data_IF_035634280543
#
_entry.id   IF_035634280543
#
_cell.length_a   1.000
_cell.length_b   1.000
_cell.length_c   1.000
_cell.angle_alpha   90.00
_cell.angle_beta   90.00
_cell.angle_gamma   90.00
#
_symmetry.space_group_name_H-M   'P 1'
#
loop_
_entity.id
_entity.type
_entity.pdbx_description
1 polymer ?
#
# COMPACT_ATOMS: atom_id res chain seq x y z
N UNK A 1 -3.42 18.16 -1.70
CA UNK A 1 -4.39 17.40 -2.60
C UNK A 1 -5.15 18.16 -3.24
N UNK A 2 -5.00 18.25 -4.88
CA UNK A 2 -6.16 18.54 -5.56
C UNK A 2 -7.52 18.29 -4.95
N UNK A 3 -8.59 19.23 -4.78
CA UNK A 3 -9.67 18.50 -4.75
C UNK A 3 -10.12 18.78 -6.10
N UNK A 4 -10.49 17.74 -6.65
CA UNK A 4 -10.38 17.42 -8.04
C UNK A 4 -12.39 17.80 -8.12
N UNK A 5 -12.74 18.21 -7.32
CA UNK A 5 -14.29 18.60 -6.99
C UNK A 5 -15.22 18.76 -8.32
N UNK A 6 -14.53 18.86 -9.44
CA UNK A 6 -15.51 18.97 -10.51
C UNK A 6 -14.96 18.48 -11.63
N UNK A 7 -13.94 17.21 -11.97
CA UNK A 7 -13.56 16.35 -13.24
C UNK A 7 -13.84 14.73 -13.14
N UNK A 8 -14.29 14.48 -12.21
CA UNK A 8 -14.93 12.74 -12.24
C UNK A 8 -16.72 13.29 -12.89
N UNK A 9 -16.80 12.39 -14.13
CA UNK A 9 -18.28 12.44 -14.60
C UNK A 9 -19.04 11.35 -13.27
N UNK A 10 -20.59 11.91 -13.59
CA UNK A 10 -21.08 11.68 -12.77
C UNK A 10 -20.95 10.04 -12.33
N UNK A 11 -21.12 9.40 -13.28
CA UNK A 11 -21.13 7.77 -13.14
C UNK A 11 -19.86 6.91 -12.30
N UNK A 12 -18.84 7.92 -11.87
CA UNK A 12 -17.74 7.37 -11.42
C UNK A 12 -17.74 7.92 -10.04
N UNK A 13 -18.60 8.73 -9.36
CA UNK A 13 -18.94 8.98 -7.89
C UNK A 13 -19.48 8.01 -7.35
N UNK A 14 -20.08 6.33 -7.82
CA UNK A 14 -21.07 5.61 -7.13
C UNK A 14 -20.06 5.36 -5.83
N UNK A 15 -20.89 5.31 -5.08
CA UNK A 15 -20.27 4.57 -3.67
C UNK A 15 -20.13 3.35 -4.02
N UNK A 16 -20.01 2.29 -4.82
CA UNK A 16 -19.62 1.27 -4.68
C UNK A 16 -18.41 1.19 -6.26
N UNK A 17 -18.13 2.30 -6.44
CA UNK A 17 -17.26 2.34 -8.08
C UNK A 17 -16.05 1.81 -7.56
N UNK A 18 -15.58 2.71 -5.99
CA UNK A 18 -14.29 2.57 -5.41
C UNK A 18 -13.91 1.16 -5.37
N UNK A 19 -14.50 0.87 -4.73
CA UNK A 19 -14.83 -1.29 -4.15
C UNK A 19 -15.11 -1.95 -5.31
N UNK A 20 -15.63 -1.64 -5.97
CA UNK A 20 -15.57 -2.75 -7.59
C UNK A 20 -14.00 -2.27 -7.85
N UNK A 21 -13.66 -0.65 -7.96
CA UNK A 21 -12.48 -1.14 -8.74
C UNK A 21 -11.36 -1.52 -7.74
N UNK A 22 -11.28 -1.68 -6.28
CA UNK A 22 -10.13 -2.30 -6.13
C UNK A 22 -10.48 -3.53 -6.34
N UNK A 23 -11.71 -4.59 -6.24
CA UNK A 23 -11.78 -5.63 -6.36
C UNK A 23 -11.16 -6.07 -7.72
N UNK A 24 -12.10 -5.86 -9.06
CA UNK A 24 -11.14 -5.93 -9.94
C UNK A 24 -9.72 -5.59 -10.02
N UNK A 25 -9.18 -5.05 -9.29
CA UNK A 25 -7.72 -4.05 -9.59
C UNK A 25 -6.82 -5.71 -9.13
N UNK A 26 -6.81 -5.86 -7.75
CA UNK A 26 -6.64 -7.22 -7.02
C UNK A 26 -6.59 -8.37 -7.42
N UNK A 27 -8.28 -8.55 -8.54
CA UNK A 27 -7.95 -10.42 -9.38
C UNK A 27 -7.37 -10.16 -10.70
N UNK A 28 -7.12 -8.66 -11.24
CA UNK A 28 -5.90 -8.84 -12.28
C UNK A 28 -4.63 -8.52 -12.26
N UNK A 29 -4.24 -8.39 -10.83
CA UNK A 29 -2.96 -8.69 -10.23
C UNK A 29 -2.62 -10.09 -9.87
N UNK A 30 -3.49 -10.70 -9.58
CA UNK A 30 -3.04 -12.46 -9.32
C UNK A 30 -2.70 -12.64 -10.63
N UNK A 31 -2.19 -13.94 -9.98
CA UNK A 31 -0.39 -14.43 -10.66
C UNK A 31 -0.71 -15.22 -12.70
N UNK A 32 -1.99 -15.06 -12.37
CA UNK A 32 -2.85 -15.66 -13.51
C UNK A 32 -2.56 -14.69 -14.87
N UNK A 33 -2.59 -13.46 -14.94
CA UNK A 33 -2.70 -12.28 -15.80
C UNK A 33 -1.43 -11.71 -16.69
N UNK A 34 -1.68 -12.13 -17.92
CA UNK A 34 -0.26 -11.64 -18.18
C UNK A 34 -0.06 -9.65 -18.10
N UNK A 35 0.87 -9.35 -17.75
CA UNK A 35 1.72 -8.32 -17.57
C UNK A 35 1.54 -6.89 -18.47
N UNK A 36 1.10 -7.11 -19.79
CA UNK A 36 0.50 -5.85 -20.38
C UNK A 36 -1.14 -5.45 -19.48
N UNK A 37 -2.34 -6.44 -19.61
CA UNK A 37 -2.99 -6.51 -19.08
C UNK A 37 -3.52 -5.94 -17.62
N UNK A 38 -1.88 -6.18 -16.68
CA UNK A 38 -1.98 -5.41 -15.47
C UNK A 38 -1.79 -3.95 -15.98
N UNK A 39 -0.83 -3.67 -16.49
CA UNK A 39 -0.44 -1.84 -16.96
C UNK A 39 -1.59 -1.33 -17.45
N UNK A 40 -2.33 -1.67 -18.55
CA UNK A 40 -3.27 -0.95 -19.11
C UNK A 40 -5.01 -1.41 -18.08
N UNK A 41 -5.00 -2.25 -17.59
CA UNK A 41 -6.60 -2.00 -17.19
C UNK A 41 -6.31 -2.22 -15.88
N UNK A 42 -5.26 -3.25 -14.46
CA UNK A 42 -5.16 -3.20 -13.39
C UNK A 42 -4.90 -1.78 -12.96
N UNK A 43 -3.35 -0.98 -13.29
CA UNK A 43 -3.31 0.49 -12.84
C UNK A 43 -3.94 1.70 -13.39
N UNK A 44 -5.45 1.42 -14.56
CA UNK A 44 -5.97 2.42 -14.42
C UNK A 44 -7.01 1.89 -13.23
N UNK A 45 -7.77 1.21 -12.80
CA UNK A 45 -8.61 0.58 -12.13
C UNK A 45 -8.39 0.93 -10.89
N UNK A 46 -6.80 0.81 -10.25
CA UNK A 46 -5.98 1.32 -9.12
C UNK A 46 -6.24 2.82 -9.00
N UNK A 47 -5.74 3.54 -10.02
CA UNK A 47 -6.03 4.47 -10.16
C UNK A 47 -7.53 5.67 -9.59
N UNK A 48 -8.69 4.76 -10.60
CA UNK A 48 -9.84 5.04 -10.39
C UNK A 48 -10.61 4.87 -9.20
N UNK A 49 -10.00 3.80 -8.22
CA UNK A 49 -10.08 3.27 -6.14
C UNK A 49 -9.74 4.07 -5.99
N UNK A 50 -8.66 4.77 -6.14
CA UNK A 50 -8.13 5.61 -5.13
C UNK A 50 -8.82 7.15 -5.61
N UNK A 51 -9.23 7.60 -6.62
CA UNK A 51 -9.94 8.62 -7.05
C UNK A 51 -11.03 8.61 -6.44
N UNK A 52 -12.02 7.99 -6.60
CA UNK A 52 -13.26 7.72 -6.23
C UNK A 52 -13.64 7.48 -4.75
N UNK A 53 -12.23 6.94 -3.95
CA UNK A 53 -12.30 6.59 -2.33
C UNK A 53 -12.79 7.70 -1.87
N UNK A 54 -12.65 8.97 -1.87
CA UNK A 54 -13.91 9.91 -1.41
C UNK A 54 -15.26 9.62 -1.26
N UNK A 55 -15.71 9.08 -2.32
CA UNK A 55 -17.10 9.06 -2.74
C UNK A 55 -17.82 8.00 -1.96
N UNK A 56 -16.92 6.77 -1.43
CA UNK A 56 -17.01 5.50 -1.03
C UNK A 56 -17.70 5.37 0.19
N UNK A 57 -18.10 4.62 0.83
CA UNK A 57 -19.29 4.47 2.16
C UNK A 57 -17.81 5.11 3.07
N UNK A 58 -18.27 5.75 4.34
CA UNK A 58 -17.17 5.84 5.75
C UNK A 58 -16.98 4.78 6.15
N UNK A 59 -17.63 3.12 6.18
CA UNK A 59 -17.15 2.33 6.83
C UNK A 59 -15.69 1.75 5.87
N UNK A 60 -15.70 1.91 4.43
CA UNK A 60 -14.75 1.72 3.81
C UNK A 60 -13.65 2.15 3.86
N UNK A 61 -13.40 3.74 3.64
CA UNK A 61 -12.67 4.72 3.99
C UNK A 61 -12.17 5.08 5.24
N UNK A 62 -13.07 4.59 6.47
CA UNK A 62 -12.82 4.26 7.48
C UNK A 62 -12.18 3.00 8.07
N UNK A 63 -11.98 2.46 7.67
CA UNK A 63 -10.99 0.97 7.71
C UNK A 63 -9.59 0.97 7.33
N UNK A 64 -9.50 1.88 5.89
CA UNK A 64 -8.59 2.22 5.56
C UNK A 64 -7.73 3.14 6.44
N UNK A 65 -8.57 4.30 6.84
CA UNK A 65 -8.10 5.54 7.52
C UNK A 65 -7.79 4.90 9.04
N UNK A 66 -7.91 3.68 9.44
CA UNK A 66 -8.19 3.32 10.73
C UNK A 66 -6.66 3.13 11.31
N UNK A 67 -6.32 3.30 12.62
CA UNK A 67 -4.68 3.46 13.55
C UNK A 67 -4.07 2.24 12.72
N UNK A 68 -4.93 0.98 12.78
CA UNK A 68 -3.64 0.00 12.41
C UNK A 68 -3.16 -0.48 11.17
N UNK A 69 -4.45 0.04 10.14
CA UNK A 69 -3.93 0.44 8.95
C UNK A 69 -3.09 1.51 8.32
N UNK A 70 -3.26 2.60 9.02
CA UNK A 70 -2.63 3.64 8.72
C UNK A 70 -1.07 3.11 9.64
N UNK A 71 -0.57 2.49 10.45
CA UNK A 71 0.30 2.45 10.84
C UNK A 71 1.33 1.35 10.17
N UNK A 72 0.28 0.28 9.80
CA UNK A 72 0.92 -1.04 8.40
C UNK A 72 1.84 0.02 7.24
N UNK A 73 0.90 0.95 6.69
CA UNK A 73 1.21 1.80 5.71
C UNK A 73 2.42 2.71 5.74
N UNK A 74 2.68 3.19 7.40
CA UNK A 74 4.01 3.77 7.76
C UNK A 74 5.18 2.64 7.52
N UNK A 75 4.91 2.00 7.85
CA UNK A 75 5.89 0.75 8.88
C UNK A 75 6.24 0.21 6.51
N UNK A 76 5.27 0.02 6.05
CA UNK A 76 5.50 -0.90 4.66
C UNK A 76 6.45 -0.62 4.09
N UNK A 77 7.52 0.37 4.08
CA UNK A 77 8.67 0.78 3.44
C UNK A 77 9.54 0.18 3.76
N UNK A 78 10.05 0.79 5.17
CA UNK A 78 11.03 -0.09 6.18
C UNK A 78 11.07 -1.89 5.55
N UNK A 79 10.05 -2.22 6.35
CA UNK A 79 8.96 -3.61 6.13
C UNK A 79 9.55 -4.47 4.93
N UNK A 80 9.21 -3.51 3.75
CA UNK A 80 9.53 -4.14 1.99
C UNK A 80 11.49 -3.96 2.00
N UNK A 81 11.90 -3.11 2.69
CA UNK A 81 13.54 -3.08 2.71
C UNK A 81 14.35 -4.22 3.13
N UNK A 82 13.67 -4.68 4.21
CA UNK A 82 14.57 -5.47 5.05
C UNK A 82 13.75 -6.98 4.72
N UNK A 83 12.65 -7.34 3.94
CA UNK A 83 12.05 -8.62 3.72
C UNK A 83 12.80 -9.00 2.87
N UNK A 84 13.81 -7.94 1.90
CA UNK A 84 14.28 -8.77 0.52
C UNK A 84 15.65 -9.30 1.22
N UNK A 85 16.82 -8.52 1.73
CA UNK A 85 17.56 -9.36 2.42
C UNK A 85 17.62 -10.80 3.16
N UNK A 86 16.99 -10.94 4.23
CA UNK A 86 15.87 -11.93 4.49
C UNK A 86 16.14 -12.91 3.76
N UNK A 87 14.96 -12.76 2.95
CA UNK A 87 14.44 -13.71 2.05
C UNK A 87 15.44 -14.26 1.39
N UNK A 88 16.34 -13.03 0.29
CA UNK A 88 17.57 -13.99 0.05
C UNK A 88 18.48 -15.22 1.18
N UNK A 89 18.69 -14.76 2.18
CA UNK A 89 19.50 -15.31 3.14
C UNK A 89 18.49 -16.65 3.25
N UNK A 90 17.14 -16.52 4.16
CA UNK A 90 16.44 -18.21 3.85
C UNK A 90 16.73 -18.95 2.94
N UNK A 91 16.23 -18.43 1.36
CA UNK A 91 16.72 -19.35 -0.06
C UNK A 91 17.76 -19.51 -0.17
N UNK A 92 19.24 -19.02 0.04
CA UNK A 92 20.14 -19.17 -0.15
C UNK A 92 21.21 -20.27 1.12
N UNK A 93 20.69 -19.81 2.44
CA UNK A 93 21.53 -20.67 3.24
C UNK A 93 20.87 -21.22 4.16
N UNK A 94 19.46 -21.46 3.41
CA UNK A 94 18.52 -22.70 4.44
C UNK A 94 17.97 -22.42 5.70
N UNK A 95 18.25 -20.96 6.00
CA UNK A 95 17.64 -20.59 7.18
C UNK A 95 16.34 -20.50 7.47
N UNK A 96 16.06 -21.12 8.80
CA UNK A 96 14.42 -21.45 9.20
C UNK A 96 13.66 -19.50 8.76
N UNK A 97 12.34 -20.10 8.22
CA UNK A 97 11.74 -18.57 7.84
C UNK A 97 11.11 -17.75 8.72
N UNK A 98 10.53 -18.72 10.05
CA UNK A 98 10.01 -18.05 11.37
C UNK A 98 10.94 -17.03 11.99
N UNK A 99 11.91 -17.32 12.40
CA UNK A 99 13.25 -16.54 12.79
C UNK A 99 13.59 -15.28 11.86
N UNK A 100 13.69 -15.55 10.82
CA UNK A 100 13.97 -14.47 10.03
C UNK A 100 12.82 -13.94 9.07
N UNK A 101 11.33 -14.17 9.64
CA UNK A 101 10.84 -13.11 9.65
C UNK A 101 10.46 -12.17 10.23
N UNK A 102 10.93 -12.91 11.97
CA UNK A 102 11.11 -11.95 12.82
C UNK A 102 11.93 -10.91 13.13
N UNK A 103 13.17 -11.39 12.40
CA UNK A 103 13.81 -10.41 12.26
C UNK A 103 13.61 -9.41 11.13
N UNK A 104 13.24 -9.76 10.20
CA UNK A 104 12.38 -8.53 9.42
C UNK A 104 11.84 -7.65 9.69
N UNK A 105 10.79 -8.21 10.98
CA UNK A 105 10.06 -7.14 11.44
C UNK A 105 10.86 -5.79 12.49
N UNK A 106 12.20 -7.18 13.60
CA UNK A 106 13.22 -6.64 14.52
C UNK A 106 13.57 -5.16 13.48
N UNK A 107 14.56 -5.38 12.59
CA UNK A 107 14.92 -4.46 11.86
C UNK A 107 14.31 -3.44 10.89
N UNK A 108 12.88 -3.67 10.23
CA UNK A 108 11.97 -2.58 10.06
C UNK A 108 11.73 -1.29 11.03
N UNK A 109 11.24 -1.98 12.28
CA UNK A 109 10.87 -1.65 13.25
C UNK A 109 11.68 -0.67 13.78
N UNK A 110 13.57 -1.09 13.64
CA UNK A 110 14.34 -0.57 14.17
C UNK A 110 14.35 0.54 13.32
N UNK A 111 15.03 0.77 11.93
CA UNK A 111 15.31 1.69 10.65
C UNK A 111 13.87 2.61 10.60
N UNK A 112 12.50 2.50 11.15
CA UNK A 112 11.59 2.95 10.91
C UNK A 112 11.67 4.07 12.31
N UNK A 113 11.99 3.40 13.67
CA UNK A 113 11.95 4.52 14.77
C UNK A 113 13.28 5.23 14.61
N UNK A 114 13.92 5.00 14.09
CA UNK A 114 15.84 5.41 14.24
C UNK A 114 16.03 6.40 13.15
N UNK A 115 15.84 6.00 12.22
CA UNK A 115 15.85 6.89 10.67
C UNK A 115 14.34 7.25 10.65
N UNK A 116 13.35 6.45 9.52
CA UNK A 116 12.78 7.11 9.13
C UNK A 116 11.74 8.21 9.72
N UNK A 117 11.24 7.93 10.98
CA UNK A 117 10.18 9.22 11.74
C UNK A 117 11.34 10.23 12.04
N UNK A 118 12.56 10.40 12.52
CA UNK A 118 12.98 11.36 12.60
C UNK A 118 13.21 12.42 11.46
N UNK A 119 13.69 11.30 10.32
CA UNK A 119 13.93 11.84 9.09
C UNK A 119 13.02 12.76 8.51
N UNK A 120 11.67 12.32 8.62
CA UNK A 120 10.57 12.71 8.27
C UNK A 120 9.96 13.94 9.09
N UNK A 121 10.35 13.68 10.49
CA UNK A 121 9.34 14.79 11.34
C UNK A 121 10.64 16.40 11.38
N UNK A 122 11.94 15.47 10.91
CA UNK A 122 13.08 17.02 10.66
C UNK A 122 12.03 17.88 9.00
N UNK A 123 11.99 16.78 8.34
CA UNK A 123 11.77 17.60 6.58
C UNK A 123 10.63 18.10 6.96
N UNK A 124 9.32 17.55 7.59
CA UNK A 124 8.26 18.33 8.02
C UNK A 124 8.57 20.09 9.02
N UNK A 125 9.11 19.71 9.21
CA UNK A 125 9.45 21.23 10.10
C UNK A 125 10.13 21.98 9.80
N UNK A 126 11.32 21.38 8.58
CA UNK A 126 12.18 22.27 7.91
C UNK A 126 11.53 22.89 6.16
N UNK A 127 11.04 22.37 5.42
CA UNK A 127 10.29 22.14 4.62
C UNK A 127 8.57 22.40 4.75
#
# INVERSE_FOLDING_TARGET
LLKADGMLPAFLRGKHVALVATICAVVLFLDQVPTPIHYLFAVPLLALAVNALDFSPRYFSGLLSSWPMATLGLWSYSLYLWQQPFYKFVYEQGSAPIPMLAAVFACAACSYYLIERPAREWLNRNW
#
